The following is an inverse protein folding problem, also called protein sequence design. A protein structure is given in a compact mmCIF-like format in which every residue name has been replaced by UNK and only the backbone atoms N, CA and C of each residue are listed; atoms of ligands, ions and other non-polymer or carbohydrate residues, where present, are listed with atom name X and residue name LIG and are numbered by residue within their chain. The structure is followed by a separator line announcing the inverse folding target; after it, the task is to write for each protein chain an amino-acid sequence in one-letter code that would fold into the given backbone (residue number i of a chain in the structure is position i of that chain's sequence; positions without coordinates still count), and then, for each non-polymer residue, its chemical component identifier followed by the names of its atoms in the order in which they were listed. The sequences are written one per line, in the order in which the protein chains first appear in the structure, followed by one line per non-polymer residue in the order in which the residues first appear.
data_IF_565292841295
#
_entry.id   IF_565292841295
#
_cell.length_a   1.000
_cell.length_b   1.000
_cell.length_c   1.000
_cell.angle_alpha   90.00
_cell.angle_beta   90.00
_cell.angle_gamma   90.00
#
_symmetry.space_group_name_H-M   'P 1'
#
loop_
_entity.id
_entity.type
_entity.pdbx_description
1 polymer ?
#
# COMPACT_ATOMS: atom_id res chain seq x y z
N UNK A 1 -23.95 -15.49 16.44
CA UNK A 1 -22.05 -15.48 16.86
C UNK A 1 -21.55 -15.92 15.73
N UNK A 2 -21.45 -17.05 14.60
CA UNK A 2 -21.00 -16.93 13.33
C UNK A 2 -20.86 -16.17 12.89
N UNK A 3 -21.81 -15.06 12.14
CA UNK A 3 -21.85 -14.23 11.66
C UNK A 3 -21.06 -12.83 12.10
N UNK A 4 -20.85 -12.95 13.46
CA UNK A 4 -19.92 -11.85 13.63
C UNK A 4 -18.86 -11.94 13.74
N UNK A 5 -18.19 -13.37 13.64
CA UNK A 5 -17.06 -13.59 13.39
C UNK A 5 -16.27 -14.20 12.38
N UNK A 6 -16.88 -14.92 12.22
CA UNK A 6 -16.34 -14.93 10.10
C UNK A 6 -16.87 -13.93 9.50
N UNK A 7 -17.70 -12.87 9.43
CA UNK A 7 -18.66 -11.82 9.17
C UNK A 7 -16.82 -10.74 9.21
N UNK A 8 -16.82 -10.24 9.99
CA UNK A 8 -15.59 -9.43 10.17
C UNK A 8 -14.36 -9.79 9.57
N UNK A 9 -14.01 -11.39 10.08
CA UNK A 9 -12.57 -11.81 9.82
C UNK A 9 -12.74 -11.74 7.96
N UNK A 10 -13.62 -12.33 7.20
CA UNK A 10 -13.86 -11.99 5.78
C UNK A 10 -13.41 -10.85 5.22
N UNK A 11 -14.40 -9.88 5.69
CA UNK A 11 -14.41 -8.36 5.53
C UNK A 11 -12.80 -7.57 5.51
N UNK A 12 -12.72 -8.08 6.68
CA UNK A 12 -11.22 -7.63 7.03
C UNK A 12 -9.96 -7.95 6.27
N UNK A 13 -9.81 -9.40 5.72
CA UNK A 13 -9.20 -9.76 4.46
C UNK A 13 -9.47 -9.59 3.15
N UNK A 14 -10.76 -9.42 3.07
CA UNK A 14 -11.18 -8.60 1.73
C UNK A 14 -10.66 -7.11 1.80
N UNK A 15 -10.75 -6.36 2.63
CA UNK A 15 -10.18 -4.68 2.60
C UNK A 15 -8.62 -4.83 2.43
N UNK A 16 -7.91 -5.72 2.96
CA UNK A 16 -6.56 -5.54 3.58
C UNK A 16 -5.99 -6.49 2.36
N UNK A 17 -6.54 -7.41 1.72
CA UNK A 17 -6.42 -7.85 -0.02
C UNK A 17 -6.03 -6.61 -1.25
N UNK A 18 -7.38 -6.32 -0.93
CA UNK A 18 -7.72 -5.34 -2.00
C UNK A 18 -6.99 -3.84 -1.87
N UNK A 19 -6.89 -3.64 -0.54
CA UNK A 19 -5.76 -2.18 -0.59
C UNK A 19 -4.30 -2.34 -1.05
N UNK A 20 -3.94 -3.54 0.05
CA UNK A 20 -2.78 -4.08 0.39
C UNK A 20 -2.00 -4.45 -1.65
N UNK A 21 -2.67 -4.93 -2.38
CA UNK A 21 -2.53 -5.32 -4.02
C UNK A 21 -2.54 -3.91 -4.43
N UNK A 22 -3.70 -2.85 -4.57
CA UNK A 22 -3.31 -1.83 -5.61
C UNK A 22 -1.92 -0.96 -4.67
N UNK A 23 -1.80 -0.75 -3.47
CA UNK A 23 -0.61 0.11 -3.20
C UNK A 23 0.37 -0.61 -3.45
N UNK A 24 0.71 -2.21 -3.54
CA UNK A 24 1.66 -3.16 -4.25
C UNK A 24 2.45 -2.94 -5.50
N UNK A 25 0.95 -2.45 -6.24
CA UNK A 25 0.43 -2.90 -7.88
C UNK A 25 1.25 -1.35 -8.51
N UNK A 26 1.05 -0.18 -7.47
CA UNK A 26 1.41 1.24 -7.66
C UNK A 26 2.74 1.48 -7.40
N UNK A 27 3.49 0.75 -6.35
CA UNK A 27 5.08 1.08 -5.80
C UNK A 27 5.64 -0.09 -6.93
N UNK A 28 5.03 -0.82 -7.25
CA UNK A 28 5.52 -2.01 -8.02
C UNK A 28 5.95 -1.10 -9.72
N UNK A 29 4.45 -0.19 -10.32
CA UNK A 29 4.82 -0.01 -11.47
C UNK A 29 5.79 1.87 -11.41
N UNK A 30 5.78 2.21 -10.21
CA UNK A 30 6.76 3.35 -10.06
C UNK A 30 8.06 2.94 -9.81
N UNK A 31 8.64 1.81 -9.25
CA UNK A 31 9.60 1.39 -9.82
C UNK A 31 10.23 0.61 -10.95
N UNK A 32 9.06 0.43 -11.51
CA UNK A 32 9.70 -0.30 -13.27
C UNK A 32 9.66 0.75 -13.81
N UNK A 33 9.19 2.33 -13.93
CA UNK A 33 9.40 3.43 -14.35
C UNK A 33 10.24 4.38 -13.60
N UNK A 34 11.56 4.05 -12.58
CA UNK A 34 12.21 4.57 -12.24
C UNK A 34 12.09 5.96 -11.51
N UNK A 35 10.79 6.15 -10.94
CA UNK A 35 10.60 7.26 -10.05
C UNK A 35 10.71 7.22 -8.76
N UNK A 36 10.98 5.93 -8.13
CA UNK A 36 11.37 5.67 -7.16
C UNK A 36 12.89 6.47 -6.83
N UNK A 37 13.37 5.82 -8.08
CA UNK A 37 15.40 5.89 -8.24
C UNK A 37 15.09 7.88 -8.56
N UNK A 38 14.63 8.36 -9.24
CA UNK A 38 14.67 9.77 -9.42
C UNK A 38 14.62 10.96 -8.32
N UNK A 39 13.42 10.07 -7.23
CA UNK A 39 13.15 10.62 -6.43
C UNK A 39 14.28 10.79 -4.95
N UNK A 40 15.13 9.45 -5.03
CA UNK A 40 16.14 9.62 -4.47
C UNK A 40 17.63 10.67 -5.13
N UNK A 41 17.52 10.49 -6.05
CA UNK A 41 18.64 11.42 -6.94
C UNK A 41 18.18 12.81 -6.81
N UNK A 42 17.05 13.28 -6.56
CA UNK A 42 16.67 14.61 -5.72
C UNK A 42 16.44 14.73 -4.67
N UNK A 43 17.08 13.98 -3.70
CA UNK A 43 17.11 13.77 -2.30
C UNK A 43 16.35 14.13 -1.68
N UNK A 44 14.80 13.25 -2.14
CA UNK A 44 13.60 13.59 -1.75
C UNK A 44 13.31 11.60 -1.08
N UNK A 45 13.34 11.62 0.33
CA UNK A 45 13.20 10.36 0.52
C UNK A 45 11.78 9.60 0.05
N UNK A 46 11.74 8.46 -0.40
CA UNK A 46 10.71 7.84 -0.82
C UNK A 46 9.66 7.59 0.60
N UNK A 47 10.14 7.12 0.92
CA UNK A 47 9.82 6.49 2.62
C UNK A 47 8.83 7.39 3.07
N UNK A 48 9.19 8.56 3.53
CA UNK A 48 8.66 9.48 4.05
C UNK A 48 7.55 10.07 2.96
N UNK A 49 7.16 10.33 2.07
CA UNK A 49 6.64 10.75 0.72
C UNK A 49 5.72 9.40 0.15
N UNK A 50 6.00 8.64 0.18
CA UNK A 50 4.85 7.63 -0.76
C UNK A 50 4.90 6.45 0.95
N UNK A 51 5.26 5.91 1.56
CA UNK A 51 5.42 4.80 2.34
C UNK A 51 4.19 5.56 3.76
N UNK A 52 4.74 6.51 4.16
CA UNK A 52 4.13 7.27 5.75
C UNK A 52 2.78 8.01 5.37
N UNK A 53 2.19 8.14 3.91
CA UNK A 53 1.02 8.66 3.64
C UNK A 53 0.00 7.68 3.97
N UNK A 54 0.46 6.46 2.74
CA UNK A 54 -0.18 5.11 2.45
C UNK A 54 -1.05 4.31 3.84
N UNK A 55 0.15 4.21 4.68
CA UNK A 55 -0.10 3.32 6.42
C UNK A 55 -0.71 4.21 7.03
N UNK A 56 -0.77 5.42 7.00
CA UNK A 56 -1.78 6.23 7.93
C UNK A 56 -3.15 6.27 7.54
N UNK A 57 -3.45 5.96 6.24
CA UNK A 57 -4.60 6.08 5.64
C UNK A 57 -5.36 4.91 5.35
#
# INVERSE_FOLDING_TARGET
LALREVGVLLTAIMVAGRSGSAFTAEIGSMKMREEIDAMRTLGIDPMDTLVLPRVLA
#
